data_IF_807848625246
#
_entry.id   IF_807848625246
#
_cell.length_a   1.000
_cell.length_b   1.000
_cell.length_c   1.000
_cell.angle_alpha   90.00
_cell.angle_beta   90.00
_cell.angle_gamma   90.00
#
_symmetry.space_group_name_H-M   'P 1'
#
loop_
_entity.id
_entity.type
_entity.pdbx_description
1 polymer ?
#
# COMPACT_ATOMS: atom_id res chain seq x y z
N UNK A 1 15.89 10.55 -8.67
CA UNK A 1 17.09 9.95 -9.45
C UNK A 1 16.64 10.23 -10.98
N UNK A 2 17.30 10.61 -11.49
CA UNK A 2 17.31 10.95 -13.09
C UNK A 2 17.04 10.13 -14.07
N UNK A 3 15.69 9.63 -14.80
CA UNK A 3 15.68 8.73 -15.68
C UNK A 3 16.34 8.51 -16.46
N UNK A 4 16.79 9.46 -17.10
CA UNK A 4 18.01 9.92 -17.75
C UNK A 4 19.04 9.81 -18.39
N UNK A 5 19.74 9.28 -16.44
CA UNK A 5 20.78 8.42 -15.98
C UNK A 5 21.03 6.80 -16.04
N UNK A 6 19.87 6.99 -15.63
CA UNK A 6 19.77 5.62 -15.95
C UNK A 6 19.47 4.97 -16.91
N UNK A 7 18.99 5.28 -17.91
CA UNK A 7 18.77 4.83 -19.27
C UNK A 7 20.41 4.71 -20.03
N UNK A 8 21.01 6.12 -19.58
CA UNK A 8 22.59 5.80 -20.32
C UNK A 8 23.21 5.00 -19.68
N UNK A 9 23.05 4.77 -18.30
CA UNK A 9 24.30 3.97 -17.63
C UNK A 9 23.80 2.38 -18.29
N UNK A 10 22.22 2.05 -18.71
CA UNK A 10 21.72 0.99 -19.10
C UNK A 10 22.74 1.03 -20.56
N UNK A 11 22.56 1.78 -21.33
CA UNK A 11 23.41 1.49 -22.88
C UNK A 11 24.50 1.36 -22.87
N UNK A 12 25.19 1.91 -22.02
CA UNK A 12 26.96 1.90 -22.22
C UNK A 12 27.03 0.60 -21.30
N UNK A 13 26.34 -0.04 -20.47
CA UNK A 13 26.21 -1.73 -19.84
C UNK A 13 26.11 -2.61 -21.00
N UNK A 14 24.66 -2.11 -21.88
CA UNK A 14 24.48 -3.05 -22.86
C UNK A 14 25.48 -2.77 -24.03
N UNK A 15 26.12 -1.89 -24.60
CA UNK A 15 27.34 -1.66 -25.40
C UNK A 15 28.30 -2.67 -24.79
N UNK A 16 28.71 -2.47 -23.56
CA UNK A 16 30.22 -3.34 -22.85
C UNK A 16 29.87 -4.72 -22.87
N UNK A 17 28.49 -5.17 -22.81
CA UNK A 17 28.25 -6.53 -22.69
C UNK A 17 28.03 -7.45 -24.20
N UNK A 18 27.72 -6.26 -25.17
CA UNK A 18 27.73 -6.12 -26.81
C UNK A 18 29.56 -7.35 -26.96
N UNK A 19 30.08 -6.48 -26.13
CA UNK A 19 31.69 -7.09 -26.51
C UNK A 19 31.88 -8.55 -25.82
N UNK A 20 31.50 -9.74 -26.81
CA UNK A 20 31.72 -10.42 -26.56
C UNK A 20 33.23 -10.99 -26.41
N UNK A 21 33.82 -10.85 -24.86
CA UNK A 21 35.14 -11.09 -24.01
C UNK A 21 35.32 -12.97 -24.40
N UNK A 22 35.39 -13.59 -25.29
CA UNK A 22 35.77 -14.69 -25.21
C UNK A 22 37.25 -15.07 -25.35
N UNK A 23 38.40 -15.78 -23.86
CA UNK A 23 39.49 -16.03 -24.38
C UNK A 23 40.22 -16.39 -25.40
N UNK A 24 38.98 -17.49 -26.30
CA UNK A 24 39.65 -17.63 -27.51
C UNK A 24 39.88 -16.45 -28.31
N UNK A 25 39.44 -15.59 -28.23
CA UNK A 25 39.08 -14.33 -29.59
C UNK A 25 40.08 -13.73 -28.84
N UNK A 26 40.20 -13.49 -27.27
CA UNK A 26 41.66 -12.62 -26.34
C UNK A 26 43.33 -13.07 -27.05
N UNK A 27 42.77 -14.97 -27.28
CA UNK A 27 44.53 -15.18 -27.67
C UNK A 27 44.41 -15.13 -28.84
N UNK A 28 43.79 -14.82 -29.96
CA UNK A 28 43.58 -15.32 -31.29
C UNK A 28 45.18 -13.85 -31.93
N UNK A 29 45.08 -12.30 -31.17
CA UNK A 29 46.35 -11.73 -31.53
C UNK A 29 47.18 -12.10 -31.17
N UNK A 30 47.14 -12.88 -30.04
CA UNK A 30 48.69 -12.96 -28.97
C UNK A 30 49.34 -14.61 -30.11
N UNK A 31 48.16 -15.33 -30.88
CA UNK A 31 48.89 -16.44 -31.63
C UNK A 31 49.22 -16.00 -32.62
N UNK A 32 48.71 -15.15 -33.55
CA UNK A 32 49.30 -14.40 -34.54
C UNK A 32 50.41 -13.50 -34.55
N UNK A 33 50.33 -12.50 -33.65
CA UNK A 33 51.93 -12.14 -33.29
C UNK A 33 53.05 -13.38 -33.43
N UNK A 34 52.96 -14.47 -32.45
CA UNK A 34 53.58 -15.10 -32.06
C UNK A 34 54.28 -16.30 -33.53
N UNK A 35 53.27 -16.02 -34.43
CA UNK A 35 54.03 -16.57 -35.87
C UNK A 35 54.23 -16.08 -36.62
N UNK A 36 54.33 -14.20 -36.14
CA UNK A 36 55.33 -13.06 -37.05
C UNK A 36 56.54 -13.23 -36.83
N UNK A 37 57.13 -13.62 -35.92
CA UNK A 37 58.14 -13.85 -35.96
C UNK A 37 59.04 -14.75 -35.91
N UNK A 38 58.39 -16.09 -36.86
CA UNK A 38 58.74 -16.99 -37.03
C UNK A 38 59.07 -17.32 -38.49
N UNK A 39 58.74 -16.66 -39.55
CA UNK A 39 58.55 -16.74 -40.65
C UNK A 39 59.80 -17.50 -41.81
N UNK A 40 60.60 -17.60 -41.28
CA UNK A 40 61.47 -18.12 -42.32
C UNK A 40 61.98 -19.86 -41.75
N UNK A 41 60.93 -20.85 -41.32
CA UNK A 41 60.97 -21.71 -40.69
C UNK A 41 59.92 -22.67 -41.83
N UNK A 42 59.78 -22.92 -43.10
CA UNK A 42 58.94 -24.04 -43.38
C UNK A 42 58.76 -25.14 -42.37
N UNK A 43 57.25 -25.37 -42.10
CA UNK A 43 56.99 -26.26 -41.25
C UNK A 43 56.33 -27.58 -41.89
N UNK A 44 56.88 -28.55 -43.04
CA UNK A 44 56.23 -29.19 -43.80
C UNK A 44 55.84 -30.22 -42.26
N UNK A 45 54.31 -30.30 -42.06
CA UNK A 45 53.69 -31.11 -41.04
C UNK A 45 53.01 -32.19 -42.39
N UNK A 46 53.04 -33.36 -42.54
CA UNK A 46 52.57 -34.39 -42.93
C UNK A 46 51.70 -35.01 -42.19
N UNK A 47 50.23 -34.84 -42.89
CA UNK A 47 48.93 -34.97 -42.52
C UNK A 47 48.52 -35.97 -41.84
N UNK A 48 47.63 -36.47 -40.84
CA UNK A 48 46.84 -37.06 -40.53
C UNK A 48 45.67 -36.06 -39.39
N UNK A 49 44.40 -35.68 -39.14
CA UNK A 49 43.80 -35.24 -38.22
C UNK A 49 43.64 -33.92 -37.74
N UNK A 50 43.57 -32.76 -39.19
CA UNK A 50 43.05 -31.69 -39.41
C UNK A 50 41.14 -31.92 -39.90
N UNK A 51 40.79 -33.19 -39.73
CA UNK A 51 39.44 -32.97 -40.76
C UNK A 51 38.53 -33.04 -39.59
N UNK A 52 38.11 -32.40 -38.93
CA UNK A 52 37.31 -32.25 -37.61
C UNK A 52 36.80 -30.86 -36.78
N UNK A 53 37.73 -29.69 -37.63
CA UNK A 53 38.18 -28.52 -36.55
C UNK A 53 37.35 -27.15 -37.61
N UNK A 54 36.20 -27.91 -38.15
CA UNK A 54 35.38 -26.72 -39.35
C UNK A 54 34.04 -26.53 -38.76
N UNK A 55 33.78 -26.98 -38.20
CA UNK A 55 31.66 -26.94 -37.85
C UNK A 55 31.64 -26.83 -36.74
N UNK A 56 32.18 -26.80 -35.27
CA UNK A 56 32.03 -26.17 -34.25
C UNK A 56 32.98 -25.81 -33.35
N UNK A 57 32.24 -24.50 -32.76
CA UNK A 57 33.25 -23.88 -32.05
C UNK A 57 34.02 -24.81 -30.76
N UNK A 58 35.42 -24.69 -30.44
CA UNK A 58 35.84 -25.67 -29.35
C UNK A 58 35.26 -25.75 -28.40
N UNK A 59 34.25 -26.57 -27.93
CA UNK A 59 33.80 -26.88 -26.75
C UNK A 59 34.39 -26.57 -25.37
N UNK A 60 34.65 -26.32 -24.59
CA UNK A 60 35.67 -26.12 -23.28
C UNK A 60 36.22 -28.37 -23.16
N UNK A 61 34.85 -28.99 -23.23
CA UNK A 61 34.68 -30.33 -22.87
C UNK A 61 35.86 -30.95 -23.73
N UNK A 62 36.12 -30.51 -25.32
CA UNK A 62 36.75 -30.89 -26.66
C UNK A 62 38.27 -30.35 -25.99
N UNK A 63 38.55 -29.19 -25.83
CA UNK A 63 39.54 -28.62 -25.74
C UNK A 63 40.42 -29.60 -24.68
N UNK A 64 39.66 -29.53 -23.13
CA UNK A 64 40.75 -30.83 -22.40
C UNK A 64 40.69 -32.35 -22.61
N UNK A 65 39.65 -32.56 -23.79
CA UNK A 65 40.31 -34.01 -24.39
C UNK A 65 41.40 -34.43 -25.32
N UNK A 66 41.99 -32.79 -26.02
CA UNK A 66 42.78 -32.79 -26.97
C UNK A 66 43.98 -32.92 -26.05
N UNK A 67 43.82 -31.85 -25.28
CA UNK A 67 45.65 -31.48 -24.82
C UNK A 67 45.72 -32.66 -23.77
N UNK A 68 44.75 -33.56 -23.14
CA UNK A 68 44.70 -34.71 -22.88
C UNK A 68 45.87 -35.81 -24.21
N UNK A 69 45.23 -35.80 -24.93
CA UNK A 69 45.84 -36.53 -26.04
C UNK A 69 46.81 -36.13 -26.11
N UNK A 70 47.39 -34.75 -27.04
CA UNK A 70 48.59 -34.43 -26.91
C UNK A 70 49.87 -34.58 -25.73
N UNK A 71 49.27 -34.82 -24.64
CA UNK A 71 49.82 -34.72 -23.36
C UNK A 71 51.02 -36.17 -23.49
N UNK A 72 49.50 -36.99 -23.98
CA UNK A 72 50.35 -38.56 -24.05
C UNK A 72 51.17 -38.64 -25.30
N UNK A 73 50.34 -38.46 -26.48
CA UNK A 73 51.59 -38.25 -27.89
C UNK A 73 53.21 -37.63 -27.42
N UNK A 74 53.03 -36.70 -27.15
CA UNK A 74 54.38 -36.08 -26.93
C UNK A 74 55.26 -36.61 -25.66
N UNK A 75 54.50 -37.14 -24.44
CA UNK A 75 55.47 -37.94 -23.57
C UNK A 75 56.11 -39.50 -24.61
N UNK A 76 54.71 -39.89 -25.52
CA UNK A 76 55.54 -41.07 -26.18
C UNK A 76 56.56 -41.00 -27.03
N UNK A 77 56.42 -39.59 -27.71
CA UNK A 77 57.12 -38.96 -29.19
C UNK A 77 58.89 -38.80 -28.34
N UNK A 78 58.83 -38.20 -27.03
CA UNK A 78 59.54 -37.34 -25.97
C UNK A 78 60.50 -38.78 -25.89
N UNK A 79 59.76 -39.87 -25.22
CA UNK A 79 60.65 -41.00 -24.60
C UNK A 79 61.28 -41.57 -26.12
N UNK A 80 60.56 -42.22 -27.24
CA UNK A 80 61.21 -42.64 -28.21
C UNK A 80 62.36 -41.80 -28.68
N UNK A 81 62.18 -40.25 -28.48
CA UNK A 81 63.64 -39.51 -29.31
C UNK A 81 64.40 -39.67 -28.45
N UNK A 82 64.30 -39.58 -26.88
CA UNK A 82 65.39 -39.54 -26.33
C UNK A 82 66.27 -40.91 -26.38
N UNK A 83 65.49 -41.87 -26.52
CA UNK A 83 66.18 -43.70 -26.54
C UNK A 83 66.91 -43.58 -27.73
N UNK A 84 66.21 -42.82 -29.18
CA UNK A 84 67.22 -42.97 -30.27
C UNK A 84 67.72 -42.01 -30.32
N UNK A 85 67.96 -41.07 -29.66
CA UNK A 85 69.40 -40.05 -29.87
C UNK A 85 70.05 -40.24 -28.83
N UNK A 86 70.19 -41.27 -27.47
CA UNK A 86 70.92 -42.13 -26.92
C UNK A 86 71.44 -43.14 -27.17
N UNK A 87 71.06 -43.99 -28.53
CA UNK A 87 71.29 -44.97 -28.88
C UNK A 87 72.28 -44.18 -29.97
N UNK A 88 72.00 -43.87 -30.90
CA UNK A 88 72.89 -43.12 -31.79
C UNK A 88 74.03 -42.58 -31.38
N UNK A 89 74.33 -42.03 -30.08
CA UNK A 89 75.29 -41.30 -29.25
C UNK A 89 76.19 -42.25 -28.92
N UNK A 90 75.65 -43.04 -28.24
CA UNK A 90 76.16 -44.15 -27.65
C UNK A 90 77.25 -45.19 -28.58
N UNK A 91 76.48 -45.53 -29.87
CA UNK A 91 76.96 -45.94 -31.06
C UNK A 91 78.16 -45.18 -32.02
N UNK A 92 78.00 -43.90 -31.88
CA UNK A 92 78.63 -42.88 -32.69
C UNK A 92 79.87 -42.81 -31.28
N UNK A 93 79.74 -42.74 -30.32
CA UNK A 93 80.98 -42.37 -28.50
C UNK A 93 81.69 -44.10 -29.34
N UNK A 94 81.26 -45.25 -29.45
CA UNK A 94 82.06 -46.45 -29.67
C UNK A 94 82.51 -46.83 -30.71
N UNK A 95 82.06 -46.07 -31.92
CA UNK A 95 82.40 -46.48 -33.23
C UNK A 95 83.32 -45.26 -34.18
N UNK A 96 83.32 -44.02 -33.60
CA UNK A 96 83.79 -43.07 -33.52
C UNK A 96 85.42 -42.98 -33.23
N UNK A 97 86.03 -42.31 -34.54
CA UNK A 97 87.54 -42.33 -34.42
C UNK A 97 88.27 -40.77 -34.36
N UNK A 98 88.49 -40.64 -32.98
CA UNK A 98 89.20 -41.15 -31.69
C UNK A 98 87.99 -41.58 -30.70
N UNK A 99 87.60 -42.55 -30.12
CA UNK A 99 86.66 -42.75 -29.62
C UNK A 99 86.34 -41.98 -28.12
N UNK A 100 85.42 -41.86 -27.73
CA UNK A 100 84.83 -40.94 -26.86
C UNK A 100 84.73 -41.64 -25.77
N UNK A 101 85.92 -41.67 -24.79
CA UNK A 101 85.96 -41.57 -23.80
C UNK A 101 85.66 -40.73 -22.38
N UNK A 102 84.33 -40.93 -21.71
CA UNK A 102 84.28 -40.31 -20.85
C UNK A 102 84.99 -40.24 -19.41
N UNK A 103 85.59 -39.02 -18.83
CA UNK A 103 86.29 -39.39 -18.16
C UNK A 103 85.39 -39.09 -16.66
N UNK A 104 85.60 -39.78 -15.34
CA UNK A 104 84.88 -39.25 -14.38
C UNK A 104 84.95 -37.83 -13.76
N UNK A 105 85.64 -37.30 -14.35
CA UNK A 105 85.95 -35.70 -13.77
C UNK A 105 84.81 -35.15 -14.61
N UNK A 106 84.83 -35.51 -15.58
CA UNK A 106 83.70 -34.72 -16.96
C UNK A 106 82.23 -35.39 -16.09
N UNK A 107 81.90 -36.40 -15.65
CA UNK A 107 80.65 -37.12 -15.26
C UNK A 107 80.44 -36.60 -13.73
N UNK A 108 81.54 -35.87 -13.31
CA UNK A 108 81.19 -34.88 -11.74
C UNK A 108 81.01 -33.86 -12.25
N UNK A 109 81.61 -33.50 -13.50
CA UNK A 109 81.23 -31.87 -13.91
C UNK A 109 79.81 -32.04 -14.64
N UNK A 110 79.28 -32.43 -15.58
CA UNK A 110 78.01 -32.46 -15.85
C UNK A 110 77.09 -33.03 -14.60
N UNK A 111 77.38 -33.59 -13.57
CA UNK A 111 76.20 -33.89 -12.54
C UNK A 111 76.03 -31.94 -11.56
N UNK A 112 77.34 -31.36 -11.32
CA UNK A 112 76.88 -30.31 -10.97
C UNK A 112 75.80 -29.53 -11.82
N UNK A 113 76.20 -29.37 -13.26
CA UNK A 113 75.62 -28.70 -13.93
C UNK A 113 74.24 -28.91 -13.90
N UNK A 114 74.05 -30.65 -14.23
CA UNK A 114 72.42 -30.51 -14.14
C UNK A 114 71.95 -30.75 -12.83
N UNK A 115 72.55 -30.73 -11.87
CA UNK A 115 71.88 -30.18 -10.38
C UNK A 115 71.81 -28.94 -10.32
N UNK A 116 72.07 -27.52 -10.55
CA UNK A 116 72.16 -26.53 -10.42
C UNK A 116 70.94 -26.17 -11.63
N UNK A 117 70.75 -26.61 -12.96
CA UNK A 117 69.52 -26.32 -13.83
C UNK A 117 68.48 -27.65 -13.08
N UNK A 118 68.37 -28.46 -12.56
CA UNK A 118 67.57 -29.33 -11.42
C UNK A 118 66.89 -28.17 -10.37
N UNK A 119 67.99 -27.61 -9.78
CA UNK A 119 67.33 -26.40 -8.89
C UNK A 119 66.46 -25.32 -9.49
N UNK A 120 67.07 -24.76 -10.59
CA UNK A 120 66.60 -23.55 -11.06
C UNK A 120 64.99 -23.91 -12.01
N UNK A 121 65.21 -25.21 -12.14
CA UNK A 121 63.90 -25.96 -13.23
C UNK A 121 62.56 -25.63 -11.84
N UNK A 122 63.41 -26.58 -10.75
CA UNK A 122 62.45 -26.83 -9.67
C UNK A 122 61.84 -25.30 -8.85
N UNK A 123 62.89 -23.99 -8.93
CA UNK A 123 62.38 -22.93 -8.15
C UNK A 123 61.05 -22.50 -9.33
N UNK A 124 61.46 -22.89 -10.93
CA UNK A 124 60.87 -21.67 -11.70
C UNK A 124 59.35 -22.84 -11.78
N UNK A 125 59.28 -23.55 -11.79
CA UNK A 125 57.84 -24.96 -11.56
C UNK A 125 57.05 -24.09 -10.72
N UNK A 126 57.73 -23.95 -8.80
CA UNK A 126 56.98 -23.77 -7.82
C UNK A 126 56.21 -22.19 -8.69
N UNK A 127 57.27 -21.23 -9.06
CA UNK A 127 56.58 -19.93 -9.65
C UNK A 127 55.76 -19.89 -10.38
N UNK A 128 55.77 -20.96 -11.48
CA UNK A 128 54.63 -20.93 -12.50
C UNK A 128 53.72 -21.44 -11.82
N UNK A 129 53.61 -22.42 -10.59
CA UNK A 129 52.69 -23.27 -10.09
C UNK A 129 51.77 -21.99 -9.28
N UNK A 130 52.46 -20.91 -8.51
CA UNK A 130 52.04 -20.07 -8.10
C UNK A 130 51.47 -18.86 -8.82
N UNK A 131 51.81 -18.60 -9.55
CA UNK A 131 51.17 -17.87 -11.03
C UNK A 131 49.76 -18.32 -11.14
N UNK A 132 50.15 -19.45 -11.23
CA UNK A 132 48.74 -20.16 -11.95
C UNK A 132 47.06 -20.09 -10.86
N UNK A 133 47.59 -21.13 -9.60
CA UNK A 133 46.77 -20.53 -8.32
C UNK A 133 46.08 -19.25 -8.54
N UNK A 134 46.99 -18.01 -7.80
CA UNK A 134 46.82 -16.80 -8.32
C UNK A 134 45.85 -15.85 -9.68
N UNK A 135 45.72 -16.72 -10.65
CA UNK A 135 45.21 -16.82 -12.21
C UNK A 135 43.72 -17.50 -11.81
N UNK A 136 43.90 -18.27 -11.28
CA UNK A 136 42.91 -19.09 -10.94
C UNK A 136 41.80 -18.23 -9.79
N UNK A 137 42.43 -17.97 -8.62
CA UNK A 137 41.53 -17.06 -8.09
C UNK A 137 41.17 -16.10 -8.33
N UNK A 138 42.06 -15.14 -9.06
CA UNK A 138 41.34 -13.96 -9.64
C UNK A 138 40.36 -14.36 -10.51
N UNK A 139 40.30 -15.51 -11.69
CA UNK A 139 39.41 -16.17 -12.63
C UNK A 139 38.11 -16.29 -12.09
N UNK A 140 38.20 -16.74 -10.80
CA UNK A 140 37.23 -17.12 -9.73
C UNK A 140 36.56 -16.04 -9.54
N UNK A 141 37.04 -14.65 -8.43
CA UNK A 141 36.13 -13.85 -8.27
C UNK A 141 35.39 -12.94 -9.17
N UNK A 142 36.52 -12.92 -10.54
CA UNK A 142 36.59 -12.33 -11.82
C UNK A 142 34.81 -13.04 -12.31
N UNK A 143 34.51 -13.95 -12.25
CA UNK A 143 33.49 -14.51 -12.38
C UNK A 143 31.85 -14.38 -11.70
N UNK A 144 32.33 -14.35 -10.23
CA UNK A 144 31.44 -13.57 -9.26
C UNK A 144 31.25 -12.13 -9.54
N UNK A 145 32.04 -11.94 -9.14
CA UNK A 145 31.76 -9.78 -9.84
C UNK A 145 31.34 -10.02 -11.12
N UNK A 146 31.28 -10.85 -12.35
CA UNK A 146 30.33 -10.56 -13.41
C UNK A 146 28.81 -10.63 -13.15
N UNK A 147 28.65 -12.07 -12.78
CA UNK A 147 27.49 -12.80 -12.10
C UNK A 147 26.64 -11.35 -11.40
N UNK A 148 27.48 -11.08 -10.38
CA UNK A 148 26.64 -9.50 -9.40
C UNK A 148 26.17 -8.42 -10.60
N UNK A 149 27.33 -7.99 -11.29
CA UNK A 149 27.43 -6.85 -12.92
C UNK A 149 25.51 -6.98 -13.24
N UNK A 150 25.73 -8.66 -13.69
CA UNK A 150 24.72 -9.00 -14.47
C UNK A 150 23.71 -9.05 -14.35
N UNK A 151 23.53 -9.32 -12.42
CA UNK A 151 21.91 -9.49 -11.80
C UNK A 151 21.12 -8.19 -11.66
N UNK A 152 22.54 -7.41 -11.52
CA UNK A 152 22.22 -5.96 -10.87
C UNK A 152 21.65 -4.80 -12.34
N UNK A 153 22.39 -5.02 -13.73
CA UNK A 153 21.63 -4.79 -14.99
C UNK A 153 20.55 -5.44 -15.06
N UNK A 154 20.10 -6.52 -14.48
CA UNK A 154 18.85 -7.23 -14.81
C UNK A 154 17.82 -6.36 -14.11
N UNK A 155 18.22 -5.98 -12.86
CA UNK A 155 17.11 -5.23 -11.74
C UNK A 155 17.07 -3.85 -12.50
N UNK A 156 18.42 -3.24 -12.76
CA UNK A 156 17.90 -1.90 -13.66
C UNK A 156 17.22 -1.76 -14.80
N UNK A 157 16.92 -2.68 -15.70
CA UNK A 157 16.29 -2.56 -16.57
C UNK A 157 14.94 -2.79 -15.81
N UNK A 158 14.61 -3.42 -14.76
CA UNK A 158 13.08 -3.41 -14.49
C UNK A 158 12.93 -2.27 -13.76
N UNK A 159 13.67 -1.49 -13.51
CA UNK A 159 13.36 -0.33 -12.27
C UNK A 159 12.45 0.78 -12.63
N UNK A 160 12.87 0.93 -14.22
CA UNK A 160 11.97 2.13 -14.70
C UNK A 160 10.43 1.99 -14.93
N UNK A 161 10.47 0.50 -15.56
CA UNK A 161 9.05 -0.15 -15.61
C UNK A 161 8.50 0.10 -14.26
N UNK A 162 8.53 -0.32 -12.94
CA UNK A 162 8.23 -0.37 -12.48
C UNK A 162 8.10 1.48 -11.19
N UNK A 163 8.96 1.67 -11.74
CA UNK A 163 8.53 3.45 -11.46
C UNK A 163 7.50 4.45 -11.82
N UNK A 164 7.52 4.27 -13.21
CA UNK A 164 6.20 4.19 -14.42
C UNK A 164 4.94 4.06 -13.45
N UNK A 165 4.80 2.59 -13.40
CA UNK A 165 3.44 1.83 -12.43
C UNK A 165 3.49 3.07 -11.17
N UNK A 166 4.23 3.10 -10.29
CA UNK A 166 3.81 3.58 -9.43
C UNK A 166 3.83 5.33 -9.61
N UNK A 167 4.48 5.84 -10.60
CA UNK A 167 3.61 7.23 -10.83
C UNK A 167 2.24 7.22 -11.18
N UNK A 168 2.10 6.48 -12.46
CA UNK A 168 0.43 6.11 -12.62
C UNK A 168 -0.30 5.86 -11.74
N UNK A 169 -0.07 4.63 -10.61
CA UNK A 169 -0.98 4.72 -9.10
C UNK A 169 -0.89 5.80 -8.83
N UNK A 170 0.14 6.72 -8.32
CA UNK A 170 -0.39 8.02 -7.38
C UNK A 170 -0.82 9.04 -8.02
N UNK A 171 -0.80 8.94 -9.62
CA UNK A 171 -1.40 9.96 -10.41
C UNK A 171 -3.27 8.98 -10.01
N UNK A 172 -3.59 8.06 -10.06
CA UNK A 172 -4.83 7.68 -10.02
C UNK A 172 -5.28 7.72 -8.49
N UNK A 173 -3.90 7.48 -7.34
CA UNK A 173 -5.03 7.86 -6.42
C UNK A 173 -4.87 9.52 -5.90
N UNK A 174 -4.42 10.07 -6.67
CA UNK A 174 -4.47 11.81 -6.54
C UNK A 174 -5.96 12.46 -7.02
N UNK A 175 -6.42 11.32 -8.60
CA UNK A 175 -7.59 12.03 -9.24
C UNK A 175 -8.65 11.18 -8.42
N UNK A 176 -8.28 9.90 -7.86
CA UNK A 176 -9.62 9.21 -6.79
C UNK A 176 -9.92 10.32 -5.50
N UNK A 177 -9.05 11.13 -4.97
CA UNK A 177 -8.91 11.85 -4.09
C UNK A 177 -9.67 13.41 -4.70
N UNK A 178 -9.39 13.89 -6.04
CA UNK A 178 -9.94 14.82 -6.71
C UNK A 178 -11.49 14.61 -6.76
N UNK A 179 -11.67 13.44 -7.43
CA UNK A 179 -12.61 13.28 -8.03
C UNK A 179 -14.28 12.94 -6.61
N UNK A 180 -12.90 12.65 -5.73
CA UNK A 180 -13.76 12.46 -4.35
C UNK A 180 -14.52 13.33 -3.62
N UNK A 181 -15.30 14.34 -4.50
CA UNK A 181 -15.91 15.54 -4.28
C UNK A 181 -17.20 15.53 -3.18
N UNK A 182 -17.55 14.40 -2.51
CA UNK A 182 -18.55 13.91 -1.18
C UNK A 182 -18.36 14.56 0.15
N UNK A 183 -17.41 14.91 0.21
CA UNK A 183 -16.81 15.94 0.99
C UNK A 183 -15.65 16.51 1.22
N UNK A 184 -15.37 17.90 1.06
CA UNK A 184 -14.14 18.45 1.17
C UNK A 184 -13.47 18.97 2.33
N UNK A 185 -14.21 18.19 3.63
CA UNK A 185 -13.54 18.11 4.96
C UNK A 185 -12.95 16.62 4.79
N UNK A 186 -13.09 15.66 3.70
CA UNK A 186 -12.15 14.15 4.46
C UNK A 186 -10.91 14.86 3.09
N UNK A 187 -10.57 15.83 2.50
CA UNK A 187 -9.99 16.01 1.73
C UNK A 187 -8.36 16.87 2.41
N UNK A 188 -9.07 17.76 3.62
CA UNK A 188 -8.09 18.52 4.31
C UNK A 188 -7.15 18.07 4.43
N UNK A 189 -5.31 18.80 4.90
CA UNK A 189 -4.61 18.07 5.59
C UNK A 189 -4.11 17.89 7.34
N UNK A 190 -3.68 16.98 7.19
CA UNK A 190 -3.82 16.86 8.52
C UNK A 190 -3.98 18.20 9.49
N UNK A 191 -3.29 18.93 9.47
CA UNK A 191 -2.85 19.78 10.30
C UNK A 191 -4.33 20.46 10.29
N UNK A 192 -5.07 20.83 9.61
CA UNK A 192 -6.61 21.67 9.31
C UNK A 192 -7.52 20.58 10.11
N UNK A 193 -7.42 19.24 9.88
CA UNK A 193 -8.37 18.00 10.60
C UNK A 193 -8.19 18.00 11.85
N UNK A 194 -7.08 18.35 12.40
CA UNK A 194 -6.58 18.39 13.95
C UNK A 194 -6.94 19.49 14.38
N UNK A 195 -7.42 20.86 13.75
CA UNK A 195 -7.60 22.07 14.16
C UNK A 195 -9.10 21.99 14.28
N UNK A 196 -9.82 21.18 13.47
CA UNK A 196 -11.63 21.62 13.25
C UNK A 196 -11.18 20.55 14.50
N UNK A 197 -11.04 19.41 14.87
CA UNK A 197 -11.27 18.64 16.08
C UNK A 197 -11.10 19.29 17.14
N UNK A 198 -10.06 19.64 17.30
CA UNK A 198 -9.68 20.63 18.62
C UNK A 198 -11.13 21.71 19.02
N UNK A 199 -11.78 22.30 17.83
CA UNK A 199 -12.59 22.91 17.55
C UNK A 199 -13.50 22.52 17.84
N UNK A 200 -14.31 21.00 17.65
CA UNK A 200 -15.32 20.29 17.81
C UNK A 200 -15.35 20.17 19.36
N UNK A 201 -14.22 19.46 19.92
CA UNK A 201 -14.02 19.47 21.06
C UNK A 201 -14.50 20.62 22.03
N UNK A 202 -13.85 21.48 22.25
CA UNK A 202 -13.97 22.78 23.04
C UNK A 202 -15.91 22.90 22.95
N UNK A 203 -16.15 22.57 21.75
CA UNK A 203 -17.75 22.97 21.35
C UNK A 203 -18.19 22.17 22.20
N UNK A 204 -17.82 21.24 21.94
CA UNK A 204 -18.60 19.76 22.96
C UNK A 204 -18.28 19.97 24.96
N UNK A 205 -17.10 20.28 25.13
CA UNK A 205 -17.04 20.83 26.13
C UNK A 205 -17.87 21.75 26.67
N UNK A 206 -18.24 22.71 25.97
CA UNK A 206 -18.77 23.88 26.57
C UNK A 206 -20.46 23.49 26.52
N UNK A 207 -21.22 22.78 25.39
CA UNK A 207 -22.43 22.29 25.53
C UNK A 207 -22.38 21.43 27.06
N UNK A 208 -21.23 20.56 27.03
CA UNK A 208 -21.42 19.65 28.02
C UNK A 208 -22.20 20.52 29.61
N UNK A 209 -21.00 21.63 29.67
CA UNK A 209 -21.08 22.87 30.96
C UNK A 209 -22.45 22.95 30.84
N UNK A 210 -22.62 23.74 30.01
CA UNK A 210 -24.29 24.49 30.28
C UNK A 210 -25.41 23.29 30.30
N UNK A 211 -25.31 21.82 29.96
CA UNK A 211 -26.04 20.71 30.21
C UNK A 211 -25.86 20.67 31.83
N UNK A 212 -25.14 20.69 32.26
CA UNK A 212 -24.83 20.26 33.45
C UNK A 212 -25.33 21.39 34.48
N UNK A 213 -25.05 22.92 33.69
CA UNK A 213 -25.71 23.80 34.50
C UNK A 213 -27.27 23.91 34.79
N UNK A 214 -27.68 23.77 33.19
CA UNK A 214 -29.30 23.42 33.60
C UNK A 214 -29.49 22.12 34.36
N UNK A 215 -28.90 21.20 34.03
CA UNK A 215 -29.72 19.76 35.00
C UNK A 215 -29.20 20.20 36.53
N UNK A 216 -28.40 21.47 36.44
CA UNK A 216 -28.28 22.02 38.42
C UNK A 216 -29.39 22.78 38.69
N UNK A 217 -30.04 23.32 37.25
CA UNK A 217 -31.20 23.97 37.60
C UNK A 217 -32.44 23.60 37.71
N UNK A 218 -32.47 22.19 37.06
CA UNK A 218 -33.92 21.53 36.94
C UNK A 218 -34.45 21.07 38.62
N UNK A 219 -34.20 20.87 39.59
CA UNK A 219 -34.63 20.50 40.80
C UNK A 219 -34.96 21.16 41.76
N UNK A 220 -34.20 22.74 41.05
CA UNK A 220 -34.67 24.29 41.67
C UNK A 220 -36.23 24.37 41.25
N UNK A 221 -35.84 24.51 40.03
CA UNK A 221 -37.16 24.70 39.71
C UNK A 221 -38.68 23.58 39.45
N UNK A 222 -38.37 22.84 39.63
CA UNK A 222 -39.13 21.52 40.04
C UNK A 222 -39.80 21.89 41.23
N UNK A 223 -38.93 21.93 42.44
CA UNK A 223 -39.63 22.12 43.67
C UNK A 223 -40.08 23.47 43.95
N UNK A 224 -39.96 24.80 43.28
CA UNK A 224 -40.95 25.94 43.00
C UNK A 224 -41.93 25.22 42.44
N UNK A 225 -41.93 25.25 41.08
CA UNK A 225 -43.47 24.08 40.57
C UNK A 225 -44.33 23.66 41.64
N UNK A 226 -43.67 22.35 41.89
CA UNK A 226 -44.11 21.91 43.24
C UNK A 226 -44.90 22.62 44.60
N UNK A 227 -44.15 23.71 44.79
CA UNK A 227 -44.09 24.59 45.83
C UNK A 227 -45.84 25.39 45.23
N UNK A 228 -45.21 26.23 44.12
CA UNK A 228 -46.58 27.04 43.46
C UNK A 228 -47.81 26.19 43.05
N UNK A 229 -47.27 24.62 43.13
CA UNK A 229 -48.73 24.01 42.90
C UNK A 229 -49.70 23.25 44.06
N UNK A 230 -48.64 23.43 45.74
CA UNK A 230 -49.15 23.26 46.58
C UNK A 230 -50.25 24.27 47.06
N UNK A 231 -49.57 25.49 46.40
CA UNK A 231 -50.03 27.14 46.90
C UNK A 231 -51.58 27.54 46.09
N UNK A 232 -51.39 26.58 44.70
CA UNK A 232 -52.65 26.38 43.84
C UNK A 232 -54.06 25.56 44.21
N UNK A 233 -53.40 24.50 44.75
CA UNK A 233 -54.54 23.48 45.11
C UNK A 233 -55.36 24.37 46.49
N UNK A 234 -55.08 25.11 47.30
CA UNK A 234 -56.02 25.34 48.38
C UNK A 234 -56.94 26.34 47.92
N UNK A 235 -56.31 27.30 46.75
CA UNK A 235 -56.96 28.40 45.60
C UNK A 235 -57.85 27.98 44.82
N UNK A 236 -57.90 26.37 44.75
CA UNK A 236 -58.57 25.67 43.68
C UNK A 236 -59.86 25.21 44.12
N UNK A 237 -59.20 24.43 45.43
CA UNK A 237 -60.68 23.86 46.58
C UNK A 237 -61.81 25.43 46.69
N UNK A 238 -60.79 26.68 46.88
CA UNK A 238 -61.54 27.95 47.35
C UNK A 238 -62.69 28.27 46.27
N UNK A 239 -62.25 28.28 45.39
CA UNK A 239 -62.78 28.97 44.11
C UNK A 239 -63.70 27.71 43.76
N UNK A 240 -63.80 26.36 43.70
CA UNK A 240 -64.63 25.76 43.53
C UNK A 240 -65.55 25.46 44.81
N UNK A 241 -65.49 25.52 46.52
CA UNK A 241 -66.32 26.23 47.26
C UNK A 241 -67.30 27.56 47.07
N UNK A 242 -66.44 28.36 46.40
CA UNK A 242 -67.18 29.87 45.83
C UNK A 242 -68.04 29.01 44.57
N UNK A 243 -67.49 28.34 43.52
CA UNK A 243 -68.49 28.47 43.01
C UNK A 243 -69.84 27.27 42.93
N UNK A 244 -69.84 26.42 44.12
CA UNK A 244 -70.70 25.81 44.84
C UNK A 244 -71.78 26.93 45.61
N UNK A 245 -70.90 27.36 46.44
CA UNK A 245 -71.65 28.82 47.56
C UNK A 245 -72.87 29.43 46.40
N UNK A 246 -72.57 29.59 45.30
CA UNK A 246 -72.44 30.49 44.24
C UNK A 246 -73.69 30.19 43.88
N UNK A 247 -73.64 28.57 43.38
CA UNK A 247 -74.91 27.57 42.72
C UNK A 247 -75.58 27.60 43.23
N UNK A 248 -75.64 27.50 44.83
CA UNK A 248 -76.43 26.99 45.96
C UNK A 248 -77.01 28.29 46.20
N UNK A 249 -77.00 29.22 46.12
CA UNK A 249 -77.67 30.65 46.40
C UNK A 249 -78.52 30.80 45.24
N UNK A 250 -78.27 30.54 43.92
CA UNK A 250 -78.66 30.90 42.95
C UNK A 250 -80.12 29.47 42.96
N UNK A 251 -79.97 28.38 43.25
CA UNK A 251 -80.53 27.38 43.42
C UNK A 251 -81.78 28.36 44.62
N UNK A 252 -81.44 28.52 46.02
CA UNK A 252 -82.17 28.92 46.84
C UNK A 252 -83.07 30.47 46.24
N UNK A 253 -81.89 31.08 45.45
CA UNK A 253 -82.92 32.22 44.69
C UNK A 253 -84.06 31.92 44.15
N UNK A 254 -83.90 30.86 43.12
CA UNK A 254 -84.69 30.27 42.28
C UNK A 254 -85.91 29.49 42.84
N UNK A 255 -85.61 28.66 43.88
CA UNK A 255 -86.71 28.50 45.00
C UNK A 255 -87.37 29.15 45.58
N UNK A 256 -86.63 30.38 46.15
CA UNK A 256 -87.47 31.50 46.49
C UNK A 256 -88.49 32.23 45.61
N UNK A 257 -88.06 32.18 44.55
CA UNK A 257 -88.99 33.09 43.68
C UNK A 257 -90.16 32.07 42.38
N UNK A 258 -89.90 30.93 43.05
CA UNK A 258 -90.33 29.85 42.24
C UNK A 258 -91.78 29.63 43.40
N UNK A 259 -91.70 30.02 44.44
CA UNK A 259 -93.23 30.01 45.18
C UNK A 259 -93.79 30.88 44.90
N UNK A 260 -93.32 32.30 44.55
CA UNK A 260 -94.21 33.33 44.18
C UNK A 260 -94.96 33.43 42.63
N UNK A 261 -93.96 32.89 41.42
CA UNK A 261 -94.75 32.61 40.13
C UNK A 261 -95.62 31.48 40.46
N UNK A 262 -95.81 30.38 41.25
CA UNK A 262 -96.61 29.31 40.87
C UNK A 262 -98.36 29.63 41.99
N UNK A 263 -97.65 30.67 42.36
CA UNK A 263 -99.11 31.25 43.37
C UNK A 263 -100.02 32.25 42.50
N UNK A 264 -98.97 33.02 41.56
CA UNK A 264 -99.42 33.52 40.50
C UNK A 264 -100.00 32.86 39.41
N UNK A 265 -99.60 31.52 39.38
CA UNK A 265 -100.16 31.02 38.36
C UNK A 265 -101.69 30.16 38.41
N UNK A 266 -101.17 29.81 39.72
CA UNK A 266 -102.28 29.41 40.52
C UNK A 266 -103.84 30.13 40.60
N UNK A 267 -103.34 31.17 41.07
CA UNK A 267 -104.36 32.13 40.61
C UNK A 267 -105.16 32.73 39.37
N UNK A 268 -104.14 32.76 38.25
CA UNK A 268 -104.45 33.09 37.12
C UNK A 268 -105.54 31.37 36.50
N UNK A 269 -104.91 30.28 36.66
CA UNK A 269 -105.76 28.83 36.60
C UNK A 269 -107.30 29.14 37.41
N UNK A 270 -107.41 29.53 38.08
CA UNK A 270 -108.46 29.46 39.08
C UNK A 270 -109.49 30.70 38.32
N UNK A 271 -108.98 31.50 37.81
CA UNK A 271 -109.35 32.61 37.46
C UNK A 271 -110.15 32.56 35.90
N UNK A 272 -109.22 31.78 34.86
CA UNK A 272 -110.08 31.10 33.89
C UNK A 272 -110.93 29.83 34.48
N UNK A 273 -110.82 29.48 35.43
CA UNK A 273 -111.40 28.38 35.62
C UNK A 273 -112.91 28.41 35.79
N UNK A 274 -113.20 29.95 36.63
CA UNK A 274 -114.19 30.42 37.28
C UNK A 274 -114.75 31.66 36.21
N UNK A 275 -113.86 31.64 35.22
CA UNK A 275 -114.46 32.37 33.86
C UNK A 275 -115.40 31.57 33.06
N UNK A 276 -114.83 30.30 32.90
CA UNK A 276 -115.10 28.89 31.62
C UNK A 276 -116.31 28.54 32.19
N UNK A 277 -116.33 28.41 33.76
CA UNK A 277 -117.75 27.93 34.46
C UNK A 277 -118.91 29.31 34.21
N UNK A 278 -118.74 30.49 34.36
CA UNK A 278 -119.52 31.84 34.54
C UNK A 278 -119.96 31.79 32.99
N UNK A 279 -118.64 31.30 32.03
CA UNK A 279 -119.33 31.45 30.49
C UNK A 279 -120.35 30.07 30.17
N UNK A 280 -119.76 28.95 31.06
CA UNK A 280 -121.05 27.72 30.57
C UNK A 280 -122.45 27.89 31.38
N UNK A 281 -122.82 28.48 32.14
CA UNK A 281 -123.73 28.82 33.41
C UNK A 281 -124.79 30.14 32.15
N UNK A 282 -124.42 31.11 31.15
CA UNK A 282 -124.94 32.19 30.92
C UNK A 282 -124.92 31.97 29.78
N UNK A 283 -125.04 30.92 28.84
CA UNK A 283 -125.73 30.63 27.18
C UNK A 283 -125.20 31.84 26.43
N UNK A 284 -123.93 32.41 26.85
CA UNK A 284 -123.15 33.43 25.57
C UNK A 284 -122.73 33.11 24.83
N UNK A 285 -123.74 32.78 23.89
CA UNK A 285 -122.79 32.37 22.34
C UNK A 285 -122.19 33.79 21.85
N UNK A 286 -121.45 33.86 21.31
CA UNK A 286 -120.33 34.45 20.30
C UNK A 286 -120.03 36.06 20.80
N UNK A 287 -118.72 36.37 20.88
CA UNK A 287 -118.18 37.47 20.98
C UNK A 287 -116.20 37.53 20.32
N UNK A 288 -116.27 37.47 18.76
CA UNK A 288 -115.01 37.12 18.30
C UNK A 288 -114.19 38.63 19.42
N UNK A 289 -113.09 38.76 19.57
CA UNK A 289 -112.18 39.94 19.66
C UNK A 289 -111.59 40.46 18.46
N UNK A 290 -111.91 41.74 17.78
CA UNK A 290 -110.65 41.80 16.52
C UNK A 290 -109.52 41.85 17.75
N UNK A 291 -108.74 42.26 16.35
CA UNK A 291 -106.95 42.42 16.69
C UNK A 291 -106.85 43.83 16.73
N UNK A 292 -105.73 43.42 17.84
CA UNK A 292 -105.27 44.98 18.30
C UNK A 292 -103.24 45.11 17.94
N UNK A 293 -102.88 45.71 17.18
CA UNK A 293 -101.53 46.00 16.63
C UNK A 293 -100.36 46.82 18.05
N UNK A 294 -99.34 46.56 18.38
CA UNK A 294 -98.38 47.17 19.11
C UNK A 294 -97.03 46.61 19.33
N UNK A 295 -95.99 46.76 18.43
CA UNK A 295 -95.23 47.40 18.17
C UNK A 295 -94.40 48.57 19.79
N UNK A 296 -93.74 47.54 20.28
CA UNK A 296 -92.84 48.80 20.68
C UNK A 296 -91.42 48.15 20.45
N UNK A 297 -90.50 49.01 19.90
CA UNK A 297 -89.22 49.02 19.95
C UNK A 297 -88.67 49.45 21.15
N UNK A 298 -87.65 49.26 21.56
CA UNK A 298 -86.84 49.53 22.29
C UNK A 298 -85.57 49.14 23.39
N UNK A 299 -84.57 48.65 22.90
CA UNK A 299 -82.88 49.38 23.43
C UNK A 299 -82.73 48.89 24.84
N UNK A 300 -81.49 48.12 25.14
CA UNK A 300 -80.53 48.48 25.80
C UNK A 300 -80.12 47.71 26.40
N UNK A 301 -78.50 47.69 26.85
CA UNK A 301 -77.23 47.77 27.66
C UNK A 301 -77.35 46.27 28.02
N UNK A 302 -76.04 45.89 27.72
CA UNK A 302 -74.63 45.08 28.10
C UNK A 302 -74.69 45.34 29.46
N UNK A 303 -74.15 44.24 29.98
CA UNK A 303 -72.77 44.25 31.21
C UNK A 303 -72.41 42.96 31.00
#
# INVERSE_FOLDING_TARGET
MDAAKTTKVLQSLEDLQSREISIVKLSEPIASSASQDGATHQQRTSGASNASLDADAPTPASLEADLAHYKELFAKLRFSYVEQVTKEKFIRAIVGDPPLIVTMQENLDLEKENAAAKSELKALKLEVSDMVAELETRARELSRRYEGVRLDTARLRDLPGKLAELEDRIAELKAERELSDVDPNLNLPLAKTQEIVARRTREQQELARELEALRAKVPRKRKEAERLQAELQPLETKRQNGMAAAKEAQRRKEASLGGVADDLEQRARWWRASESVLKQTLDLEGVKPCARRAVYEGNGLRA
#
